data_IF_222573650713
#
_entry.id   IF_222573650713
#
_cell.length_a   1.000
_cell.length_b   1.000
_cell.length_c   1.000
_cell.angle_alpha   90.00
_cell.angle_beta   90.00
_cell.angle_gamma   90.00
#
_symmetry.space_group_name_H-M   'P 1'
#
loop_
_entity.id
_entity.type
_entity.pdbx_description
1 polymer ?
#
# COMPACT_ATOMS: atom_id res chain seq x y z
N UNK A 1 18.85 -6.03 13.81
CA UNK A 1 18.19 -5.06 13.66
C UNK A 1 17.15 -5.22 12.12
N UNK A 2 16.18 -5.62 11.47
CA UNK A 2 16.04 -5.85 9.97
C UNK A 2 15.51 -4.22 9.68
N UNK A 3 16.13 -4.19 8.60
CA UNK A 3 15.82 -2.72 7.70
C UNK A 3 14.20 -2.78 7.19
N UNK A 4 13.54 -2.16 7.64
CA UNK A 4 12.25 -1.75 7.12
C UNK A 4 11.91 -1.06 5.98
N UNK A 5 12.03 -2.16 5.15
CA UNK A 5 11.72 -1.90 3.40
C UNK A 5 10.61 -0.94 3.39
N UNK A 6 10.38 0.49 3.03
CA UNK A 6 9.48 1.07 2.23
C UNK A 6 9.96 0.95 0.78
N UNK A 7 8.57 0.88 0.11
CA UNK A 7 8.21 0.98 -1.52
C UNK A 7 7.31 2.14 -1.53
N UNK A 8 7.66 2.84 -2.85
CA UNK A 8 6.88 3.71 -3.37
C UNK A 8 5.82 3.85 -3.69
N UNK A 9 5.06 4.86 -3.79
CA UNK A 9 3.12 4.51 -4.47
C UNK A 9 3.36 3.68 -5.74
N UNK A 10 3.79 4.06 -6.70
CA UNK A 10 3.33 3.74 -7.77
C UNK A 10 3.90 1.87 -7.84
N UNK A 11 4.90 1.84 -7.13
CA UNK A 11 5.22 0.08 -7.24
C UNK A 11 3.75 -0.82 -6.01
N UNK A 12 2.80 0.22 -5.49
CA UNK A 12 2.24 -0.01 -4.61
C UNK A 12 1.05 -0.47 -5.58
N UNK A 13 0.92 0.79 -6.25
CA UNK A 13 -0.71 0.62 -7.34
C UNK A 13 -0.12 -0.48 -8.40
N UNK A 14 0.86 -0.30 -8.84
CA UNK A 14 1.14 -1.45 -9.96
C UNK A 14 0.81 -2.89 -9.67
N UNK A 15 1.37 -3.04 -8.55
CA UNK A 15 0.93 -4.39 -7.41
C UNK A 15 0.02 -4.59 -7.34
N UNK A 16 -0.91 -4.00 -7.60
CA UNK A 16 -2.61 -3.69 -7.14
C UNK A 16 -3.06 -4.13 -8.69
N UNK A 17 -2.91 -3.45 -9.59
CA UNK A 17 -3.33 -3.46 -10.77
C UNK A 17 -2.89 -4.77 -11.49
N UNK A 18 -2.31 -4.83 -11.41
CA UNK A 18 -1.29 -6.64 -11.89
C UNK A 18 -2.44 -7.49 -11.44
N UNK A 19 -2.49 -7.39 -9.79
CA UNK A 19 -3.43 -8.49 -9.06
C UNK A 19 -4.89 -7.96 -9.39
N UNK A 20 -5.62 -7.22 -9.81
CA UNK A 20 -6.59 -7.01 -10.96
C UNK A 20 -6.82 -7.54 -11.83
N UNK A 21 -5.94 -7.50 -12.87
CA UNK A 21 -5.27 -8.23 -14.13
C UNK A 21 -5.23 -9.74 -13.96
N UNK A 22 -5.71 -10.41 -12.72
CA UNK A 22 -5.15 -11.56 -12.34
C UNK A 22 -4.32 -12.13 -12.57
N UNK A 23 -3.02 -11.34 -12.16
CA UNK A 23 -1.70 -11.91 -12.32
C UNK A 23 -1.73 -12.81 -10.91
N UNK A 24 -0.28 -13.79 -11.22
CA UNK A 24 0.09 -14.60 -9.82
C UNK A 24 0.69 -14.00 -9.05
N UNK A 25 0.64 -13.67 -7.82
CA UNK A 25 1.49 -13.33 -6.91
C UNK A 25 3.04 -13.69 -7.11
N UNK A 26 3.23 -14.41 -7.35
CA UNK A 26 4.66 -14.62 -7.35
C UNK A 26 5.13 -14.00 -8.13
N UNK A 27 4.97 -13.99 -9.46
CA UNK A 27 5.41 -13.10 -10.56
C UNK A 27 5.47 -11.44 -10.29
N UNK A 28 4.11 -10.96 -9.43
CA UNK A 28 3.76 -10.06 -8.94
C UNK A 28 4.90 -9.63 -8.32
N UNK A 29 5.38 -10.61 -7.41
CA UNK A 29 6.58 -10.61 -6.53
C UNK A 29 8.19 -10.15 -6.97
N UNK A 30 8.35 -11.09 -8.42
CA UNK A 30 9.19 -11.44 -8.83
C UNK A 30 9.74 -9.73 -9.74
N UNK A 31 8.43 -9.54 -10.59
CA UNK A 31 8.52 -8.44 -11.46
C UNK A 31 9.07 -7.21 -10.89
N UNK A 32 8.46 -6.98 -9.22
CA UNK A 32 8.51 -5.48 -8.47
C UNK A 32 9.64 -6.05 -7.43
N UNK A 33 10.30 -7.05 -7.27
CA UNK A 33 10.95 -7.32 -6.29
C UNK A 33 10.74 -7.03 -4.98
N UNK A 34 9.35 -7.27 -4.99
CA UNK A 34 9.01 -7.48 -3.26
C UNK A 34 9.36 -8.79 -2.44
N UNK A 35 9.51 -8.53 -1.28
CA UNK A 35 10.20 -9.45 -0.52
C UNK A 35 8.59 -10.26 -0.36
N UNK A 36 7.79 -9.13 0.57
CA UNK A 36 6.57 -10.31 1.36
C UNK A 36 5.32 -10.42 0.18
N UNK A 37 4.87 -11.38 0.24
CA UNK A 37 3.68 -11.53 -0.39
C UNK A 37 2.18 -10.80 -0.06
N UNK A 38 2.07 -10.63 1.61
CA UNK A 38 1.46 -10.46 2.42
C UNK A 38 1.14 -8.65 2.29
N UNK A 39 2.39 -8.06 2.22
CA UNK A 39 2.36 -6.61 1.62
C UNK A 39 1.33 -6.47 0.09
N UNK A 40 1.93 -7.51 -0.51
CA UNK A 40 0.79 -7.14 -1.99
C UNK A 40 -0.73 -7.56 -2.02
N UNK A 41 -0.91 -8.76 -0.82
CA UNK A 41 -2.35 -8.87 0.07
C UNK A 41 -2.91 -7.78 0.35
N UNK A 42 -2.41 -7.07 1.31
CA UNK A 42 -2.71 -5.92 1.87
C UNK A 42 -2.94 -4.81 1.04
N UNK A 43 -2.15 -4.37 0.36
CA UNK A 43 -2.54 -3.55 -0.53
C UNK A 43 -3.87 -3.59 -1.66
N UNK A 44 -3.71 -4.81 -1.88
CA UNK A 44 -5.22 -4.78 -2.67
C UNK A 44 -6.27 -5.35 -2.12
N UNK A 45 -6.19 -5.39 -0.58
CA UNK A 45 -7.44 -5.03 0.04
C UNK A 45 -7.67 -3.65 0.23
N UNK A 46 -7.17 -2.82 0.59
CA UNK A 46 -6.94 -1.57 0.95
C UNK A 46 -7.26 -1.07 -0.51
N UNK A 47 -7.18 -1.22 -1.86
CA UNK A 47 -7.66 -0.60 -3.10
C UNK A 47 -8.87 -0.65 -2.79
N UNK A 48 -9.26 -2.26 -2.64
CA UNK A 48 -11.16 -3.06 -2.56
C UNK A 48 -11.60 -2.29 -1.71
N UNK A 49 -11.25 -1.96 -0.50
CA UNK A 49 -11.81 -1.34 0.37
C UNK A 49 -11.97 0.40 0.42
N UNK A 50 -11.12 0.96 -0.98
CA UNK A 50 -11.45 2.39 -0.77
C UNK A 50 -10.10 3.51 -0.28
N UNK A 51 -8.91 2.70 0.79
CA UNK A 51 -8.47 3.19 1.24
C UNK A 51 -6.77 3.28 0.62
N UNK A 52 -6.67 4.10 -0.62
CA UNK A 52 -5.46 4.30 -1.32
C UNK A 52 -4.73 5.25 -0.58
N UNK A 53 -5.19 6.02 0.50
CA UNK A 53 -4.55 7.13 0.99
C UNK A 53 -3.24 6.22 2.01
N UNK A 54 -3.53 5.13 2.45
CA UNK A 54 -2.79 4.42 2.96
C UNK A 54 -1.75 3.73 2.19
N UNK A 55 -1.53 4.10 1.05
CA UNK A 55 -0.29 3.75 0.33
C UNK A 55 0.99 5.00 0.54
N UNK A 56 0.28 5.88 1.36
CA UNK A 56 1.30 7.18 1.23
C UNK A 56 1.71 7.02 2.93
N UNK A 57 1.36 6.11 3.53
CA UNK A 57 2.01 5.86 5.14
C UNK A 57 3.57 5.37 5.20
N UNK A 58 4.57 6.05 6.12
CA UNK A 58 5.50 5.82 5.91
C UNK A 58 5.85 4.33 6.98
N UNK A 59 6.31 3.81 7.16
CA UNK A 59 7.10 2.61 8.00
C UNK A 59 7.61 2.82 9.06
N UNK A 60 6.63 2.23 10.16
CA UNK A 60 6.96 2.21 11.25
C UNK A 60 6.53 3.54 12.45
N UNK A 61 5.54 3.86 11.77
CA UNK A 61 4.33 4.53 12.74
C UNK A 61 3.15 3.60 12.72
N UNK A 62 2.43 3.68 14.43
CA UNK A 62 1.33 3.59 14.26
C UNK A 62 0.20 4.42 13.91
N UNK A 63 -0.52 4.06 12.65
CA UNK A 63 -1.97 5.07 12.21
C UNK A 63 -2.85 4.83 12.50
N UNK A 64 -2.98 4.19 13.56
CA UNK A 64 -4.58 3.99 14.65
C UNK A 64 -4.69 4.76 15.34
N UNK A 65 -5.91 4.87 15.97
CA UNK A 65 -6.06 6.24 16.94
C UNK A 65 -6.17 7.97 16.15
N UNK A 66 -6.38 7.58 14.79
CA UNK A 66 -6.04 9.54 14.43
C UNK A 66 -4.21 10.15 13.90
N UNK A 67 -3.73 8.90 13.95
CA UNK A 67 -2.11 9.73 14.14
C UNK A 67 -1.72 9.28 12.55
N UNK A 68 -2.90 9.67 11.72
CA UNK A 68 -2.30 9.36 9.93
C UNK A 68 -1.60 11.04 9.69
N UNK A 69 -1.12 10.03 8.34
CA UNK A 69 -1.05 11.47 7.52
C UNK A 69 -1.93 12.97 7.69
N UNK A 70 -1.74 14.00 8.17
CA UNK A 70 -3.16 14.98 8.16
C UNK A 70 -3.08 15.48 6.62
N UNK A 71 -4.18 14.61 6.45
CA UNK A 71 -5.05 15.07 4.95
C UNK A 71 -5.21 16.29 5.48
N UNK A 72 -5.04 17.19 3.93
CA UNK A 72 -5.50 18.27 3.47
C UNK A 72 -6.68 17.99 3.80
N UNK A 73 -7.52 17.99 4.54
CA UNK A 73 -9.14 17.78 4.62
C UNK A 73 -10.03 19.04 5.64
N UNK A 74 -9.39 20.36 4.28
CA UNK A 74 -10.09 21.38 5.02
C UNK A 74 -11.17 21.43 3.28
N UNK A 75 -10.65 20.85 2.22
CA UNK A 75 -11.99 20.39 1.50
C UNK A 75 -13.05 19.25 1.25
N UNK A 76 -13.20 18.24 2.20
CA UNK A 76 -14.07 16.93 2.17
C UNK A 76 -15.01 17.50 3.21
N UNK A 77 -15.57 18.64 3.97
CA UNK A 77 -16.27 18.63 4.95
C UNK A 77 -17.73 19.78 4.85
N UNK A 78 -18.04 19.83 3.76
CA UNK A 78 -19.06 20.66 2.69
C UNK A 78 -20.33 20.09 2.55
#
# INVERSE_FOLDING_TARGET
MGTRVSYPIEVKQKAVEMRLAGVPMKEIMQELNIKNKTQVQTWARWHKAGDTHRFEQPVGKQYTYGKGPEYSSELEKL
#
